data_IF_870692546827
#
_entry.id   IF_870692546827
#
_cell.length_a   1.000
_cell.length_b   1.000
_cell.length_c   1.000
_cell.angle_alpha   90.00
_cell.angle_beta   90.00
_cell.angle_gamma   90.00
#
_symmetry.space_group_name_H-M   'P 1'
#
loop_
_entity.id
_entity.type
_entity.pdbx_description
1 polymer ?
#
# COMPACT_ATOMS: atom_id res chain seq x y z
N UNK A 1 -35.15 -6.49 -42.55
CA UNK A 1 -33.70 -6.56 -42.75
C UNK A 1 -32.72 -5.56 -41.91
N UNK A 2 -32.97 -4.37 -41.69
CA UNK A 2 -32.32 -3.40 -41.00
C UNK A 2 -32.19 -3.38 -39.20
N UNK A 3 -33.59 -4.19 -39.01
CA UNK A 3 -33.60 -4.27 -37.16
C UNK A 3 -32.85 -5.04 -36.85
N UNK A 4 -32.66 -6.26 -37.49
CA UNK A 4 -31.43 -7.63 -37.00
C UNK A 4 -29.63 -6.90 -37.42
N UNK A 5 -29.76 -5.51 -37.95
CA UNK A 5 -27.95 -5.33 -38.06
C UNK A 5 -27.80 -4.30 -36.71
N UNK A 6 -29.04 -3.56 -36.55
CA UNK A 6 -28.71 -2.44 -35.45
C UNK A 6 -28.84 -3.51 -34.07
N UNK A 7 -29.46 -4.37 -34.13
CA UNK A 7 -29.39 -5.19 -32.48
C UNK A 7 -27.97 -5.90 -32.53
N UNK A 8 -27.44 -6.51 -33.74
CA UNK A 8 -25.95 -6.50 -33.65
C UNK A 8 -25.28 -5.75 -33.21
N UNK A 9 -25.68 -4.23 -33.67
CA UNK A 9 -24.50 -3.19 -33.34
C UNK A 9 -24.32 -3.01 -32.07
N UNK A 10 -25.74 -2.83 -31.73
CA UNK A 10 -26.04 -2.57 -29.98
C UNK A 10 -25.08 -4.07 -29.06
N UNK A 11 -25.57 -5.06 -29.33
CA UNK A 11 -24.86 -6.47 -28.94
C UNK A 11 -23.74 -6.27 -28.18
N UNK A 12 -22.76 -5.97 -29.65
CA UNK A 12 -21.56 -5.39 -29.44
C UNK A 12 -21.29 -4.74 -28.64
N UNK A 13 -21.50 -3.08 -28.64
CA UNK A 13 -21.26 -2.16 -27.74
C UNK A 13 -22.09 -2.66 -26.39
N UNK A 14 -22.44 -2.98 -26.04
CA UNK A 14 -23.20 -3.69 -24.65
C UNK A 14 -22.74 -4.78 -23.86
N UNK A 15 -21.70 -5.62 -24.67
CA UNK A 15 -20.96 -6.53 -24.12
C UNK A 15 -19.55 -6.37 -24.20
N UNK A 16 -19.13 -5.32 -24.34
CA UNK A 16 -17.51 -4.54 -24.38
C UNK A 16 -17.44 -3.62 -22.58
N UNK A 17 -18.35 -3.82 -21.85
CA UNK A 17 -17.56 -3.23 -20.64
C UNK A 17 -17.12 -3.95 -19.91
N UNK A 18 -16.09 -4.76 -19.86
CA UNK A 18 -15.32 -5.58 -19.71
C UNK A 18 -15.18 -4.66 -18.39
N UNK A 19 -15.36 -5.43 -17.43
CA UNK A 19 -14.87 -4.18 -15.83
C UNK A 19 -13.48 -4.32 -15.80
N UNK A 20 -12.47 -3.41 -16.31
CA UNK A 20 -10.97 -2.87 -15.86
C UNK A 20 -11.38 -3.29 -14.64
N UNK A 21 -10.39 -4.66 -14.07
CA UNK A 21 -10.14 -4.52 -12.85
C UNK A 21 -9.15 -3.34 -12.15
N UNK A 22 -9.19 -3.28 -10.99
CA UNK A 22 -8.84 -1.89 -10.42
C UNK A 22 -7.12 -2.26 -10.74
N UNK A 23 -6.31 -1.78 -10.90
CA UNK A 23 -4.88 -2.07 -11.19
C UNK A 23 -4.42 -1.32 -9.40
N UNK A 24 -4.09 -2.67 -8.33
CA UNK A 24 -3.72 -2.37 -6.91
C UNK A 24 -2.07 -3.15 -6.69
N UNK A 25 -1.54 -2.63 -5.84
CA UNK A 25 -0.72 -3.52 -5.16
C UNK A 25 -0.62 -4.38 -4.25
N UNK A 26 -0.52 -5.72 -4.24
CA UNK A 26 -1.26 -6.84 -3.41
C UNK A 26 -0.67 -6.68 -2.18
N UNK A 27 -1.51 -7.11 -1.00
CA UNK A 27 -1.48 -7.40 0.07
C UNK A 27 0.32 -8.04 0.62
N UNK A 28 0.76 -8.89 0.16
CA UNK A 28 1.94 -9.49 -0.09
C UNK A 28 2.94 -8.29 -0.37
N UNK A 29 2.57 -7.58 -1.23
CA UNK A 29 3.52 -6.24 -1.57
C UNK A 29 3.68 -5.19 -0.73
N UNK A 30 3.05 -4.82 0.01
CA UNK A 30 2.39 -4.14 1.35
C UNK A 30 2.90 -4.46 2.22
N UNK A 31 2.99 -5.89 2.81
CA UNK A 31 3.62 -6.25 3.73
C UNK A 31 5.15 -6.10 3.74
N UNK A 32 5.87 -6.96 2.67
CA UNK A 32 7.36 -7.26 2.36
C UNK A 32 7.57 -5.68 2.62
N UNK A 33 6.99 -4.24 1.92
CA UNK A 33 7.47 -3.18 1.85
C UNK A 33 7.93 -2.90 3.60
N UNK A 34 6.53 -2.83 4.41
CA UNK A 34 6.67 -2.79 5.55
C UNK A 34 7.74 -3.31 6.60
N UNK A 35 7.69 -4.14 6.04
CA UNK A 35 9.08 -5.62 6.55
C UNK A 35 10.46 -4.93 6.17
N UNK A 36 10.68 -4.80 5.33
CA UNK A 36 11.90 -4.40 4.48
C UNK A 36 12.53 -2.57 4.76
N UNK A 37 11.69 -2.14 4.42
CA UNK A 37 12.12 -0.63 4.59
C UNK A 37 11.34 0.01 5.69
N UNK A 38 9.73 -0.01 5.67
CA UNK A 38 9.06 0.41 6.64
C UNK A 38 7.37 0.65 6.79
N UNK A 39 6.92 0.80 7.89
CA UNK A 39 5.43 0.89 7.58
C UNK A 39 5.13 1.86 7.18
N UNK A 40 6.00 2.89 7.04
CA UNK A 40 5.56 4.13 5.81
C UNK A 40 5.39 3.72 4.74
N UNK A 41 6.71 3.26 4.08
CA UNK A 41 6.53 2.62 2.77
C UNK A 41 5.37 1.75 2.48
N UNK A 42 5.06 0.52 3.47
CA UNK A 42 3.98 0.23 3.00
C UNK A 42 2.41 1.04 2.72
N UNK A 43 2.48 1.59 3.41
CA UNK A 43 1.38 2.97 3.71
C UNK A 43 1.75 3.70 2.78
N UNK A 44 2.48 4.43 1.99
CA UNK A 44 2.12 4.52 0.62
C UNK A 44 1.86 3.86 -0.12
N UNK A 45 2.07 2.55 -0.51
CA UNK A 45 1.04 1.45 -1.42
C UNK A 45 -0.26 1.30 -0.91
N UNK A 46 -0.42 1.49 0.17
CA UNK A 46 -2.06 0.84 0.78
C UNK A 46 -2.75 2.36 -0.22
N UNK A 47 -2.25 3.60 0.60
CA UNK A 47 -2.73 4.39 0.05
C UNK A 47 -2.62 4.70 -1.38
N UNK A 48 -1.88 4.47 -2.28
CA UNK A 48 -1.92 4.45 -3.24
C UNK A 48 -3.03 3.65 -4.15
N UNK A 49 -3.60 2.69 -3.73
CA UNK A 49 -4.49 1.90 -3.64
C UNK A 49 -5.88 2.56 -3.50
N UNK A 50 -5.96 2.81 -2.00
CA UNK A 50 -7.09 3.83 -1.40
C UNK A 50 -7.35 5.12 -2.18
N UNK A 51 -6.53 5.73 -3.04
CA UNK A 51 -6.54 6.52 -4.02
C UNK A 51 -7.82 5.84 -5.12
N UNK A 52 -6.49 4.93 -5.72
CA UNK A 52 -7.09 4.37 -7.10
C UNK A 52 -8.63 4.18 -7.00
N UNK A 53 -9.36 3.29 -5.54
CA UNK A 53 -10.30 3.42 -4.82
C UNK A 53 -11.46 4.62 -5.02
N UNK A 54 -10.62 5.79 -4.82
CA UNK A 54 -11.17 7.01 -4.65
C UNK A 54 -11.67 6.87 -3.20
N UNK A 55 -11.58 5.86 -2.17
CA UNK A 55 -11.59 5.55 -0.77
C UNK A 55 -11.24 7.02 0.16
N UNK A 56 -11.72 7.65 0.22
CA UNK A 56 -11.30 8.74 1.11
C UNK A 56 -11.13 8.79 2.28
N UNK A 57 -12.17 8.20 3.34
CA UNK A 57 -12.24 7.43 3.74
C UNK A 57 -10.89 6.37 5.26
N UNK A 58 -11.07 5.78 4.22
CA UNK A 58 -9.56 4.46 4.20
C UNK A 58 -8.68 5.73 4.10
N UNK A 59 -8.12 6.57 3.32
CA UNK A 59 -7.15 7.41 3.23
C UNK A 59 -6.56 7.83 4.10
N UNK A 60 -7.89 8.93 4.85
CA UNK A 60 -7.60 9.23 5.69
C UNK A 60 -7.24 8.68 7.18
N UNK A 61 -7.94 7.39 6.94
CA UNK A 61 -7.78 6.80 8.65
C UNK A 61 -6.11 5.88 8.39
N UNK A 62 -5.83 5.86 7.06
CA UNK A 62 -4.18 5.27 7.38
C UNK A 62 -3.15 6.47 7.15
N UNK A 63 -3.41 7.59 6.77
CA UNK A 63 -2.52 8.72 7.30
C UNK A 63 -2.24 8.96 8.81
N UNK A 64 -3.54 9.06 9.41
CA UNK A 64 -3.57 8.97 10.90
C UNK A 64 -2.85 8.19 11.12
N UNK A 65 -3.23 7.13 10.99
CA UNK A 65 -2.46 5.52 11.63
C UNK A 65 -0.96 5.83 11.23
N UNK A 66 -0.59 6.61 10.17
CA UNK A 66 0.93 6.78 9.93
C UNK A 66 1.09 7.96 10.59
N UNK A 67 0.58 9.00 10.98
CA UNK A 67 1.01 9.81 12.02
C UNK A 67 1.42 9.47 13.07
N UNK A 68 0.14 9.06 13.73
CA UNK A 68 0.51 8.22 14.96
C UNK A 68 1.88 7.26 15.38
N UNK A 69 1.59 6.87 14.58
CA UNK A 69 3.05 5.44 14.47
C UNK A 69 4.51 6.23 14.19
N UNK A 70 4.42 7.24 13.46
CA UNK A 70 5.57 8.57 13.57
C UNK A 70 5.75 9.16 14.80
N UNK A 71 4.73 8.90 15.29
CA UNK A 71 4.94 9.89 16.52
C UNK A 71 5.49 8.87 17.34
N UNK A 72 4.62 7.91 18.03
CA UNK A 72 5.10 6.36 18.49
C UNK A 72 6.73 6.27 18.98
N UNK A 73 7.30 6.48 17.34
CA UNK A 73 8.73 6.23 16.94
C UNK A 73 9.53 7.30 17.57
N UNK A 74 9.18 8.54 17.66
CA UNK A 74 9.57 9.52 18.00
C UNK A 74 10.04 9.47 19.82
N UNK A 75 8.58 9.28 20.25
CA UNK A 75 8.59 9.11 21.20
C UNK A 75 9.34 7.63 21.97
N UNK A 76 9.44 6.72 21.47
CA UNK A 76 10.36 5.59 21.76
C UNK A 76 12.12 5.93 21.43
N UNK A 77 11.98 6.68 20.82
CA UNK A 77 13.84 7.20 20.43
C UNK A 77 14.07 8.16 22.01
N UNK A 78 13.54 8.48 22.39
CA UNK A 78 13.39 9.56 23.58
C UNK A 78 13.36 8.98 25.36
N UNK A 79 12.86 7.72 24.96
CA UNK A 79 12.42 7.04 26.43
C UNK A 79 13.28 5.74 26.77
N UNK A 80 13.86 5.26 25.86
CA UNK A 80 14.84 3.89 25.70
C UNK A 80 16.11 4.09 25.93
N UNK A 81 16.85 3.45 26.27
CA UNK A 81 18.32 3.53 26.50
C UNK A 81 18.68 2.36 25.43
N UNK A 82 20.06 2.53 24.53
CA UNK A 82 20.15 2.14 23.59
C UNK A 82 20.63 0.32 23.80
N UNK A 83 19.82 -0.45 23.27
CA UNK A 83 20.10 -2.25 23.73
C UNK A 83 18.99 -2.72 22.92
N UNK A 84 17.81 -2.21 22.53
CA UNK A 84 17.12 -3.74 22.12
C UNK A 84 16.24 -2.84 20.95
N UNK A 85 16.91 -3.24 19.97
CA UNK A 85 16.12 -3.37 18.85
C UNK A 85 14.53 -3.66 17.81
N UNK A 86 13.55 -3.42 18.86
CA UNK A 86 11.90 -3.28 18.60
C UNK A 86 11.68 -2.77 17.27
N UNK A 87 12.71 -2.40 15.88
CA UNK A 87 12.38 -2.06 14.90
C UNK A 87 11.64 -2.85 13.94
N UNK A 88 12.09 -4.33 13.95
CA UNK A 88 11.28 -5.50 13.02
C UNK A 88 9.96 -5.72 13.36
N UNK A 89 10.30 -6.01 14.76
CA UNK A 89 8.73 -6.25 15.36
C UNK A 89 7.59 -5.42 14.96
N UNK A 90 8.18 -4.00 15.05
CA UNK A 90 6.94 -3.40 15.01
C UNK A 90 6.49 -2.79 13.51
N UNK A 91 7.88 -2.96 12.56
CA UNK A 91 7.39 -2.78 11.40
C UNK A 91 6.63 -3.89 10.84
N UNK A 92 6.75 -5.39 11.31
CA UNK A 92 5.80 -6.15 11.06
C UNK A 92 4.86 -5.92 11.06
N UNK A 93 4.46 -5.95 13.10
CA UNK A 93 3.51 -5.78 13.05
C UNK A 93 2.52 -4.32 12.42
N UNK A 94 3.06 -3.37 12.20
CA UNK A 94 2.04 -2.11 11.67
C UNK A 94 2.06 -2.70 10.22
N UNK A 95 2.71 -2.70 9.09
CA UNK A 95 2.36 -4.01 8.32
C UNK A 95 1.14 -5.07 8.15
N UNK A 96 1.09 -5.71 9.27
CA UNK A 96 0.10 -6.88 9.40
C UNK A 96 -1.42 -5.70 9.87
N UNK A 97 -1.21 -4.46 10.35
CA UNK A 97 -2.20 -3.61 10.82
C UNK A 97 -2.81 -2.84 8.99
N UNK A 98 -1.70 -2.95 7.99
CA UNK A 98 -2.35 -2.24 6.66
C UNK A 98 -2.71 -3.06 5.87
N UNK A 99 -2.79 -4.87 6.53
CA UNK A 99 -2.94 -6.12 5.57
C UNK A 99 -4.23 -6.39 6.25
N UNK A 100 -4.71 -6.52 7.80
CA UNK A 100 -5.21 -7.54 7.77
C UNK A 100 -6.50 -6.42 8.44
N UNK A 101 -6.05 -5.68 8.79
CA UNK A 101 -7.03 -4.37 9.37
C UNK A 101 -7.29 -2.99 8.25
N UNK A 102 -6.54 -2.48 7.67
CA UNK A 102 -7.24 -1.34 6.34
C UNK A 102 -7.39 -1.81 5.41
N UNK A 103 -7.09 -3.08 4.71
CA UNK A 103 -7.25 -3.66 3.11
C UNK A 103 -8.29 -4.53 3.69
N UNK A 104 -8.79 -5.23 4.64
CA UNK A 104 -9.82 -6.13 4.94
C UNK A 104 -11.34 -5.34 4.62
N UNK A 105 -10.84 -3.90 5.61
CA UNK A 105 -11.90 -3.04 5.61
C UNK A 105 -11.82 -2.06 4.59
N UNK A 106 -11.58 -1.87 3.68
CA UNK A 106 -11.36 -0.75 2.72
C UNK A 106 -11.70 -1.35 1.20
N UNK A 107 -10.86 -2.03 1.29
CA UNK A 107 -10.59 -3.09 -0.36
C UNK A 107 -11.47 -4.02 0.19
N UNK A 108 -11.69 -4.62 0.46
CA UNK A 108 -12.18 -5.96 1.01
C UNK A 108 -11.59 -7.58 0.41
N UNK A 109 -11.59 -8.64 1.16
CA UNK A 109 -10.63 -9.67 1.28
C UNK A 109 -10.67 -10.29 -0.17
N UNK A 110 -11.63 -10.40 -0.60
CA UNK A 110 -12.69 -11.04 -1.69
C UNK A 110 -12.25 -10.00 -3.15
N UNK A 111 -11.62 -8.93 -2.94
CA UNK A 111 -11.47 -8.43 -4.15
C UNK A 111 -11.02 -8.38 -4.91
N UNK A 112 -11.45 -9.24 -6.52
CA UNK A 112 -10.34 -8.80 -7.42
C UNK A 112 -10.16 -7.49 -7.86
N UNK A 113 -8.40 -7.81 -8.15
CA UNK A 113 -7.87 -6.46 -9.21
C UNK A 113 -6.39 -7.22 -9.56
N UNK A 114 -6.12 -6.64 -10.59
CA UNK A 114 -4.80 -6.81 -11.61
C UNK A 114 -3.64 -6.53 -10.90
N UNK A 115 -2.62 -6.92 -10.40
CA UNK A 115 -1.35 -6.66 -9.93
C UNK A 115 -0.79 -5.83 -10.58
N UNK A 116 -0.61 -4.55 -9.30
CA UNK A 116 0.21 -3.07 -10.31
C UNK A 116 1.45 -3.71 -9.65
N UNK A 117 2.68 -2.97 -10.78
CA UNK A 117 4.28 -3.19 -10.89
C UNK A 117 4.58 -2.74 -9.63
N UNK A 118 5.48 -3.59 -8.79
CA UNK A 118 6.20 -3.10 -7.70
C UNK A 118 7.48 -2.39 -8.16
N UNK A 119 7.84 -2.77 -9.29
CA UNK A 119 9.40 -1.95 -9.65
C UNK A 119 9.48 -0.69 -9.34
N UNK A 120 8.75 0.37 -9.81
CA UNK A 120 8.67 1.81 -9.57
C UNK A 120 8.89 2.05 -8.37
N UNK A 121 7.86 1.03 -7.40
CA UNK A 121 7.99 1.89 -5.97
C UNK A 121 9.26 0.91 -5.56
N UNK A 122 9.52 0.10 -5.92
CA UNK A 122 11.37 -0.80 -4.97
C UNK A 122 12.22 0.06 -5.21
N UNK A 123 12.06 0.65 -7.01
CA UNK A 123 13.45 1.72 -6.80
C UNK A 123 13.25 3.03 -6.12
N UNK A 124 12.13 3.93 -5.86
CA UNK A 124 12.01 4.82 -5.12
C UNK A 124 12.74 4.38 -3.73
N UNK A 125 11.72 3.34 -3.16
CA UNK A 125 12.54 2.72 -1.65
C UNK A 125 14.05 2.92 -1.37
N UNK A 126 14.47 2.12 -2.29
CA UNK A 126 15.98 1.36 -2.76
C UNK A 126 16.82 3.05 -2.62
N UNK A 127 16.34 4.15 -3.37
CA UNK A 127 16.98 5.37 -3.30
C UNK A 127 16.98 6.33 -2.22
N UNK A 128 15.68 6.04 -1.66
CA UNK A 128 15.82 6.20 -0.60
C UNK A 128 16.71 6.03 0.97
N UNK A 129 16.13 4.66 1.21
CA UNK A 129 16.70 3.63 1.74
C UNK A 129 17.95 3.36 2.33
N UNK A 130 18.80 3.07 1.02
CA UNK A 130 20.17 2.53 0.86
C UNK A 130 20.77 3.98 1.34
N UNK A 131 20.91 5.01 0.96
CA UNK A 131 21.59 6.47 1.25
C UNK A 131 21.59 6.54 2.67
N UNK A 132 20.68 6.26 3.09
CA UNK A 132 19.91 6.33 5.00
C UNK A 132 20.78 5.79 5.54
N UNK A 133 20.78 4.13 5.17
CA UNK A 133 21.38 3.19 5.34
C UNK A 133 23.20 3.28 5.82
N UNK A 134 23.68 3.97 4.39
CA UNK A 134 24.87 3.87 4.94
C UNK A 134 25.20 5.61 5.32
N UNK A 135 24.34 6.29 5.64
CA UNK A 135 24.77 7.65 6.36
C UNK A 135 24.44 7.22 7.93
N UNK A 136 23.36 5.98 8.32
CA UNK A 136 23.88 5.87 9.69
C UNK A 136 25.08 4.67 9.81
N UNK A 137 25.21 4.25 8.92
CA UNK A 137 26.78 3.27 9.37
C UNK A 137 27.83 4.12 9.30
N UNK A 138 28.15 5.27 8.55
CA UNK A 138 29.42 5.77 8.38
C UNK A 138 29.37 7.17 8.90
N UNK A 139 28.34 7.42 9.05
CA UNK A 139 27.94 8.98 10.09
C UNK A 139 27.74 8.76 11.69
N UNK A 140 27.17 7.51 11.78
CA UNK A 140 26.79 6.95 13.36
C UNK A 140 27.99 6.40 14.06
#
# INVERSE_FOLDING_TARGET
MSDHIEENKQLKSTSQRTQELPELYSKRIILIFSGLFSVIFGAALLLSNLKKLEEKKGTYQVLLFVFIYVAGLVYKLSSIKAGTNFSLPLNLLGGLILNEYFWNRYIGRETEYEKKSWVKPTLISLAISVPAFLALVYLG
#
